data_IF_633483435986
#
_entry.id   IF_633483435986
#
_cell.length_a   1.000
_cell.length_b   1.000
_cell.length_c   1.000
_cell.angle_alpha   90.00
_cell.angle_beta   90.00
_cell.angle_gamma   90.00
#
_symmetry.space_group_name_H-M   'P 1'
#
loop_
_entity.id
_entity.type
_entity.pdbx_description
1 polymer ?
#
# COMPACT_ATOMS: atom_id res chain seq x y z
N UNK A 1 22.67 -8.13 -17.06
CA UNK A 1 21.97 -7.07 -15.39
C UNK A 1 21.39 -8.13 -14.39
N UNK A 2 22.64 -7.92 -13.50
CA UNK A 2 22.36 -9.05 -12.16
C UNK A 2 20.87 -8.93 -11.46
N UNK A 3 20.07 -9.78 -10.77
CA UNK A 3 18.72 -9.31 -10.68
C UNK A 3 18.93 -8.76 -8.71
N UNK A 4 20.30 -9.10 -8.39
CA UNK A 4 20.73 -8.41 -6.66
C UNK A 4 22.01 -8.11 -7.33
N UNK A 5 22.71 -6.68 -6.81
CA UNK A 5 23.61 -6.23 -7.03
C UNK A 5 24.52 -6.52 -5.48
N UNK A 6 23.75 -6.35 -4.37
CA UNK A 6 24.62 -6.32 -3.42
C UNK A 6 24.41 -7.95 -2.74
N UNK A 7 23.71 -8.78 -2.96
CA UNK A 7 23.58 -10.22 -2.34
C UNK A 7 23.85 -10.82 -3.98
N UNK A 8 24.70 -11.11 -4.42
CA UNK A 8 24.81 -11.63 -5.92
C UNK A 8 24.80 -13.13 -5.58
N UNK A 9 24.81 -13.81 -4.46
CA UNK A 9 24.31 -15.19 -4.36
C UNK A 9 22.71 -15.75 -4.32
N UNK A 10 22.19 -14.45 -4.07
CA UNK A 10 20.66 -14.81 -3.72
C UNK A 10 20.29 -14.79 -5.64
N UNK A 11 19.30 -15.78 -5.55
CA UNK A 11 18.52 -15.95 -7.01
C UNK A 11 16.91 -15.79 -6.26
N UNK A 12 16.77 -16.30 -5.15
CA UNK A 12 15.37 -15.43 -4.66
C UNK A 12 14.61 -14.51 -5.08
N UNK A 13 13.69 -14.49 -5.44
CA UNK A 13 13.15 -12.83 -5.24
C UNK A 13 12.58 -12.65 -3.97
N UNK A 14 12.69 -11.53 -3.57
CA UNK A 14 11.55 -11.30 -1.98
C UNK A 14 10.30 -11.49 -2.22
N UNK A 15 9.69 -12.56 -1.21
CA UNK A 15 8.14 -12.57 -0.47
C UNK A 15 7.36 -11.82 -0.59
N UNK A 16 6.42 -11.75 -0.21
CA UNK A 16 5.17 -10.17 -0.34
C UNK A 16 4.56 -10.53 1.24
N UNK A 17 5.31 -11.71 1.75
CA UNK A 17 4.20 -11.31 3.25
C UNK A 17 4.76 -11.15 4.58
N UNK A 18 6.09 -10.21 4.20
CA UNK A 18 7.02 -9.52 5.16
C UNK A 18 6.77 -7.79 4.98
N UNK A 19 5.80 -7.21 5.44
CA UNK A 19 5.66 -5.86 5.15
C UNK A 19 4.96 -5.03 6.33
N UNK A 20 5.14 -3.43 6.25
CA UNK A 20 4.76 -2.72 7.20
C UNK A 20 3.88 -1.44 6.49
N UNK A 21 3.31 -1.15 7.54
CA UNK A 21 2.63 0.24 6.87
C UNK A 21 2.66 1.12 8.04
N UNK A 22 3.27 2.70 7.33
CA UNK A 22 3.98 3.79 8.16
C UNK A 22 2.60 5.12 7.44
N UNK A 23 2.10 5.91 8.28
CA UNK A 23 1.87 7.21 8.06
C UNK A 23 1.77 7.77 9.42
N UNK A 24 1.95 9.18 9.16
CA UNK A 24 1.98 10.04 10.48
C UNK A 24 3.36 10.21 11.12
N UNK A 25 4.79 9.27 10.66
CA UNK A 25 5.55 8.90 11.48
C UNK A 25 5.43 7.91 12.16
N UNK A 26 3.88 6.98 12.31
CA UNK A 26 3.97 5.78 13.39
C UNK A 26 3.96 4.93 12.15
N UNK A 27 4.46 3.44 12.88
CA UNK A 27 4.09 2.18 12.13
C UNK A 27 2.14 1.93 12.42
N UNK A 28 1.45 1.36 11.40
CA UNK A 28 0.01 0.94 11.98
C UNK A 28 0.01 -0.68 12.73
N UNK A 29 -0.22 -1.07 13.46
CA UNK A 29 0.04 -2.41 13.89
C UNK A 29 -1.10 -3.11 13.32
N UNK A 30 -0.56 -4.43 13.46
CA UNK A 30 -1.96 -5.46 12.92
C UNK A 30 -2.33 -5.54 11.14
N UNK A 31 -1.64 -4.55 10.20
CA UNK A 31 -2.14 -4.58 8.80
C UNK A 31 -1.99 -6.13 8.36
N UNK A 32 -2.39 -6.57 7.72
CA UNK A 32 -2.49 -8.03 7.33
C UNK A 32 -2.79 -8.49 5.89
N UNK A 33 -3.19 -7.46 5.14
CA UNK A 33 -3.15 -7.15 3.88
C UNK A 33 -2.96 -5.69 2.78
N UNK A 34 -2.56 -5.63 2.19
CA UNK A 34 -2.76 -4.46 1.49
C UNK A 34 -2.42 -4.79 -0.26
N UNK A 35 -3.32 -4.33 -0.82
CA UNK A 35 -3.47 -4.74 -1.88
C UNK A 35 -2.45 -4.24 -3.45
N UNK A 36 -2.46 -4.41 -4.12
CA UNK A 36 -1.38 -3.93 -5.02
C UNK A 36 -1.93 -2.09 -5.64
N UNK A 37 -0.12 -2.32 -5.41
CA UNK A 37 -0.15 -0.56 -6.29
C UNK A 37 -0.54 -0.50 -7.65
N UNK A 38 -1.41 -0.15 -7.91
CA UNK A 38 -1.70 -0.48 -9.28
C UNK A 38 -1.91 0.52 -10.55
N UNK A 39 -1.05 0.96 -11.32
CA UNK A 39 -1.20 2.89 -12.77
C UNK A 39 -1.48 1.87 -14.10
N UNK A 40 -2.65 2.38 -14.05
CA UNK A 40 -2.99 2.19 -15.51
C UNK A 40 -2.93 3.25 -16.35
N UNK A 41 -2.48 3.35 -17.35
CA UNK A 41 -2.62 4.79 -18.86
C UNK A 41 -3.61 4.26 -19.74
N UNK A 42 -4.37 5.41 -19.96
CA UNK A 42 -5.07 5.12 -21.20
C UNK A 42 -4.48 5.31 -22.75
N UNK A 43 -4.83 4.09 -23.68
CA UNK A 43 -4.38 4.34 -24.73
C UNK A 43 -5.29 4.72 -25.61
N UNK A 44 -4.07 6.01 -26.28
CA UNK A 44 -5.22 7.09 -27.50
C UNK A 44 -4.93 6.78 -28.35
N UNK A 45 -6.11 6.10 -29.60
CA UNK A 45 -5.47 5.70 -31.13
C UNK A 45 -5.77 7.10 -31.77
N UNK A 46 -4.93 7.49 -32.92
CA UNK A 46 -5.17 8.36 -33.68
C UNK A 46 -4.67 7.85 -35.33
N UNK A 47 -5.62 8.67 -36.22
CA UNK A 47 -5.54 8.30 -37.53
C UNK A 47 -5.56 9.32 -38.35
N UNK A 48 -4.63 9.32 -39.27
CA UNK A 48 -4.47 10.46 -40.35
C UNK A 48 -4.79 10.01 -41.95
N UNK A 49 -5.73 11.14 -42.40
CA UNK A 49 -6.22 10.35 -44.20
C UNK A 49 -5.32 10.08 -44.95
N UNK A 50 -3.52 10.32 -44.58
CA UNK A 50 -2.34 9.66 -45.39
C UNK A 50 -1.91 8.60 -44.62
N UNK A 51 -2.03 8.15 -43.70
CA UNK A 51 -0.78 7.09 -42.78
C UNK A 51 -1.64 5.76 -43.54
N UNK A 52 -0.43 4.98 -43.72
CA UNK A 52 -0.81 3.34 -43.88
C UNK A 52 -1.60 2.98 -43.05
N UNK A 53 -2.48 2.01 -43.32
CA UNK A 53 -3.60 0.96 -42.62
C UNK A 53 -3.29 0.69 -41.08
N UNK A 54 -2.32 1.44 -40.70
CA UNK A 54 -1.88 1.17 -39.08
C UNK A 54 -2.57 2.29 -38.19
N UNK A 55 -2.90 2.18 -37.00
CA UNK A 55 -3.28 3.37 -35.80
C UNK A 55 -1.97 3.70 -35.28
N UNK A 56 -1.55 5.19 -35.49
CA UNK A 56 -0.85 5.72 -33.90
C UNK A 56 -1.34 5.66 -32.94
N UNK A 57 -0.81 5.05 -31.51
CA UNK A 57 -1.05 5.15 -30.24
C UNK A 57 -0.04 5.81 -29.34
N UNK A 58 -0.81 6.93 -28.38
CA UNK A 58 -0.35 7.69 -27.71
C UNK A 58 -0.57 7.37 -26.28
N UNK A 59 0.22 7.91 -25.18
CA UNK A 59 -0.66 8.00 -24.02
C UNK A 59 -1.32 8.42 -23.45
N UNK A 60 -2.24 8.31 -22.62
CA UNK A 60 -4.26 9.12 -22.26
C UNK A 60 -3.73 9.15 -20.72
N UNK A 61 -5.29 9.58 -19.80
CA UNK A 61 -5.21 9.78 -19.06
C UNK A 61 -4.23 8.73 -17.91
N UNK A 62 -3.91 8.98 -16.99
CA UNK A 62 -3.01 7.90 -16.25
C UNK A 62 -4.11 8.24 -14.89
N UNK A 63 -4.22 6.73 -14.70
CA UNK A 63 -5.07 6.64 -12.95
C UNK A 63 -4.67 5.62 -12.46
N UNK A 64 -4.80 5.72 -11.00
CA UNK A 64 -4.28 5.02 -10.16
C UNK A 64 -5.17 4.56 -9.17
N UNK A 65 -5.17 3.08 -8.79
CA UNK A 65 -6.33 2.23 -8.60
C UNK A 65 -6.36 2.33 -6.98
N UNK A 66 -7.17 2.02 -6.08
CA UNK A 66 -7.71 2.41 -4.93
C UNK A 66 -7.13 1.46 -4.04
N UNK A 67 -6.00 1.56 -2.56
CA UNK A 67 -5.35 0.76 -1.92
C UNK A 67 -6.45 0.07 -0.97
N UNK A 68 -6.80 -1.01 -0.49
CA UNK A 68 -7.27 -1.23 0.62
C UNK A 68 -6.19 -2.37 1.76
N UNK A 69 -6.64 -1.78 2.68
CA UNK A 69 -5.85 -1.95 3.97
C UNK A 69 -6.68 -2.77 4.97
N UNK A 70 -6.27 -4.01 5.42
CA UNK A 70 -6.63 -4.62 5.99
C UNK A 70 -5.94 -5.20 7.40
N UNK A 71 -7.03 -5.10 8.51
CA UNK A 71 -6.48 -5.55 9.81
C UNK A 71 -7.30 -6.42 10.56
N UNK A 72 -6.96 -7.30 11.63
CA UNK A 72 -7.34 -7.64 12.81
C UNK A 72 -8.31 -6.80 13.37
N UNK A 73 -9.59 -6.68 14.07
CA UNK A 73 -10.23 -6.07 14.77
C UNK A 73 -9.34 -5.94 15.94
N UNK A 74 -8.98 -4.55 16.70
CA UNK A 74 -8.36 -5.15 17.67
C UNK A 74 -8.84 -3.18 18.41
N UNK A 75 -8.20 -3.18 19.59
CA UNK A 75 -8.38 -1.89 20.73
C UNK A 75 -8.18 -0.07 19.53
N UNK A 76 -7.14 -1.03 18.78
CA UNK A 76 -6.56 0.28 18.44
C UNK A 76 -6.96 1.06 17.38
N UNK A 77 -7.52 2.51 17.86
CA UNK A 77 -8.49 3.18 16.70
C UNK A 77 -7.87 3.78 15.52
N UNK A 78 -6.40 3.57 15.33
CA UNK A 78 -6.12 4.62 13.87
C UNK A 78 -6.96 5.07 12.18
N UNK A 79 -7.80 3.46 12.24
CA UNK A 79 -8.46 3.35 11.09
C UNK A 79 -10.03 4.09 11.46
N UNK A 80 -10.39 4.14 12.27
CA UNK A 80 -11.52 5.12 12.68
C UNK A 80 -11.49 6.06 12.85
N UNK A 81 -10.33 6.62 13.29
CA UNK A 81 -9.89 7.77 13.54
C UNK A 81 -9.76 8.44 12.27
N UNK A 82 -9.01 7.88 11.57
CA UNK A 82 -8.89 8.24 9.65
C UNK A 82 -10.14 8.71 9.49
N UNK A 83 -10.98 7.31 9.10
CA UNK A 83 -12.11 7.31 8.69
C UNK A 83 -12.89 8.40 8.77
N UNK A 84 -13.01 8.64 10.23
CA UNK A 84 -13.56 9.67 10.54
C UNK A 84 -13.51 11.45 10.52
N UNK A 85 -12.19 11.22 9.92
CA UNK A 85 -12.00 12.88 9.01
C UNK A 85 -12.39 13.14 7.94
N UNK A 86 -12.73 12.07 7.10
CA UNK A 86 -13.26 12.07 5.66
C UNK A 86 -14.99 12.25 6.02
N UNK A 87 -15.47 11.87 6.99
CA UNK A 87 -17.00 11.91 7.74
C UNK A 87 -16.91 11.35 8.94
N UNK A 88 -17.01 12.39 9.81
CA UNK A 88 -17.82 12.25 11.11
C UNK A 88 -19.25 12.00 11.54
N UNK A 89 -19.92 11.05 11.88
CA UNK A 89 -21.22 10.72 11.83
C UNK A 89 -21.77 11.27 13.25
N UNK A 90 -22.31 12.19 13.55
CA UNK A 90 -23.29 12.72 14.92
C UNK A 90 -22.09 14.31 14.82
N UNK A 91 -21.68 14.80 14.25
CA UNK A 91 -20.64 16.05 14.42
C UNK A 91 -21.96 17.19 14.11
N UNK A 92 -21.64 18.49 14.46
CA UNK A 92 -22.02 19.53 14.58
C UNK A 92 -22.93 19.77 12.98
N UNK A 93 -23.69 20.30 12.78
CA UNK A 93 -24.08 20.95 11.12
C UNK A 93 -22.39 21.67 10.62
N UNK A 94 -21.94 21.36 9.74
CA UNK A 94 -21.08 21.64 9.07
C UNK A 94 -19.70 21.29 9.72
N UNK A 95 -19.47 20.45 10.32
CA UNK A 95 -18.22 19.90 10.82
C UNK A 95 -17.95 18.41 10.35
N UNK A 96 -18.76 18.01 9.65
CA UNK A 96 -18.63 15.93 9.72
C UNK A 96 -17.53 16.14 8.62
N UNK A 97 -16.62 16.87 8.32
CA UNK A 97 -15.40 16.86 7.58
C UNK A 97 -14.02 17.47 7.72
N UNK A 98 -13.43 16.55 8.07
CA UNK A 98 -12.26 17.63 8.46
C UNK A 98 -11.15 17.86 6.91
N UNK A 99 -11.49 19.44 6.51
CA UNK A 99 -10.87 19.81 5.66
C UNK A 99 -9.52 19.92 5.49
N UNK A 100 -9.02 19.85 6.56
CA UNK A 100 -7.43 20.49 6.77
C UNK A 100 -6.65 18.98 6.65
N UNK A 101 -7.21 17.90 7.24
CA UNK A 101 -6.09 16.79 7.32
C UNK A 101 -6.68 15.65 7.42
N UNK A 102 -7.99 15.23 6.15
CA UNK A 102 -8.49 13.84 5.36
C UNK A 102 -7.80 13.41 5.10
N UNK A 103 -6.66 14.01 4.05
CA UNK A 103 -5.57 13.56 3.27
C UNK A 103 -4.42 13.06 3.69
N UNK A 104 -3.88 12.18 3.73
CA UNK A 104 -2.11 12.22 4.12
C UNK A 104 -1.89 10.78 3.54
N UNK A 105 0.21 10.95 3.80
CA UNK A 105 0.64 10.18 2.97
C UNK A 105 1.63 8.73 3.89
N UNK A 106 1.58 7.74 3.01
CA UNK A 106 1.28 6.50 3.05
C UNK A 106 3.13 6.15 2.86
N UNK A 107 3.29 5.35 3.78
CA UNK A 107 4.31 4.90 3.27
C UNK A 107 4.48 3.28 3.27
N UNK A 108 4.44 2.30 2.28
CA UNK A 108 4.64 1.12 2.27
C UNK A 108 5.50 0.38 1.75
N UNK A 109 6.23 -1.03 3.61
CA UNK A 109 7.94 -1.05 2.92
C UNK A 109 7.69 -2.81 3.18
N UNK A 110 8.42 -2.86 2.28
CA UNK A 110 8.75 -4.57 2.16
C UNK A 110 9.97 -4.93 2.88
N UNK A 111 9.94 -6.56 3.36
CA UNK A 111 11.22 -6.35 4.26
C UNK A 111 11.27 -7.94 3.60
N UNK A 112 12.21 -8.01 3.77
CA UNK A 112 12.99 -9.93 3.23
C UNK A 112 13.36 -10.22 4.17
N UNK A 113 13.00 -12.04 4.43
CA UNK A 113 13.33 -12.88 5.17
C UNK A 113 14.02 -12.82 6.67
N UNK A 114 15.21 -11.83 6.44
CA UNK A 114 15.68 -11.55 7.37
C UNK A 114 15.34 -10.29 8.53
N UNK A 115 13.79 -9.76 8.62
CA UNK A 115 13.13 -8.78 8.57
C UNK A 115 13.98 -7.43 8.08
N UNK A 116 14.95 -7.48 7.24
CA UNK A 116 15.48 -5.75 6.91
C UNK A 116 14.55 -5.30 5.68
N UNK A 117 14.50 -4.16 5.66
CA UNK A 117 13.68 -3.10 4.81
C UNK A 117 14.65 -3.30 3.79
N UNK A 118 14.07 -3.88 2.78
CA UNK A 118 14.20 -4.01 1.14
C UNK A 118 13.65 -2.97 0.09
N UNK A 119 12.27 -2.83 0.22
CA UNK A 119 11.98 -1.60 -0.51
C UNK A 119 10.62 -1.02 0.21
N UNK A 120 11.03 0.49 -0.04
CA UNK A 120 9.76 1.18 0.23
C UNK A 120 9.06 1.52 -1.04
N UNK A 121 7.73 1.83 -1.07
CA UNK A 121 6.97 2.91 -1.43
C UNK A 121 6.17 3.92 -0.87
N UNK A 122 6.65 5.64 -1.19
CA UNK A 122 5.35 6.78 -0.84
C UNK A 122 4.42 6.57 -1.53
N UNK A 123 3.04 6.59 -1.10
CA UNK A 123 1.85 7.00 -1.61
C UNK A 123 1.48 8.42 -0.95
N UNK A 124 0.94 9.26 -2.08
CA UNK A 124 0.27 10.66 -1.68
C UNK A 124 -0.98 10.86 -2.04
N UNK A 125 -1.20 12.05 -1.21
CA UNK A 125 -2.53 12.43 -0.83
C UNK A 125 -3.92 11.12 -0.38
N UNK A 126 -3.31 10.03 0.03
CA UNK A 126 -4.40 9.51 0.36
C UNK A 126 -5.74 9.70 1.50
N UNK A 127 -7.06 9.14 0.77
CA UNK A 127 -7.96 9.57 2.33
C UNK A 127 -9.05 8.18 1.52
N UNK A 128 -9.37 8.12 2.66
CA UNK A 128 -10.52 6.87 3.27
C UNK A 128 -11.91 6.94 2.04
N UNK A 129 -12.53 6.24 1.21
CA UNK A 129 -13.18 6.56 0.57
C UNK A 129 -14.01 5.27 1.02
N UNK A 130 -14.05 4.65 1.87
CA UNK A 130 -14.59 2.87 2.35
C UNK A 130 -14.18 2.26 3.59
N UNK A 131 -14.78 2.42 4.83
CA UNK A 131 -14.41 1.94 6.10
C UNK A 131 -15.43 0.89 6.95
N UNK A 132 -14.65 -0.45 6.33
CA UNK A 132 -15.70 -1.43 7.36
C UNK A 132 -14.97 -1.36 8.68
N UNK A 133 -15.57 -1.44 9.86
CA UNK A 133 -15.84 -1.32 11.03
C UNK A 133 -15.55 -2.84 11.41
N UNK A 134 -16.60 -3.84 11.18
CA UNK A 134 -16.88 -4.96 11.21
C UNK A 134 -16.98 -5.57 10.46
N UNK A 135 -16.95 -7.61 10.28
CA UNK A 135 -17.21 -7.93 9.11
C UNK A 135 -18.28 -8.72 9.85
N UNK A 136 -19.18 -9.64 8.91
CA UNK A 136 -20.31 -10.43 9.28
C UNK A 136 -19.42 -11.56 10.28
N UNK A 137 -20.67 -11.15 11.70
CA UNK A 137 -20.74 -11.94 12.88
C UNK A 137 -20.91 -13.58 12.11
N UNK A 138 -20.81 -14.56 12.25
CA UNK A 138 -21.30 -15.97 12.41
C UNK A 138 -20.69 -16.58 13.78
N UNK A 139 -21.39 -17.06 14.50
CA UNK A 139 -21.35 -17.65 15.18
C UNK A 139 -20.68 -18.97 15.23
N UNK A 140 -20.48 -19.38 14.16
CA UNK A 140 -20.65 -21.20 13.36
C UNK A 140 -19.03 -20.81 12.77
N UNK A 141 -18.78 -19.62 12.56
CA UNK A 141 -17.72 -19.64 11.61
C UNK A 141 -16.05 -19.16 12.43
N UNK A 142 -15.18 -20.07 11.90
CA UNK A 142 -13.51 -19.73 12.62
C UNK A 142 -12.37 -19.16 11.78
N UNK A 143 -13.57 -17.83 11.89
CA UNK A 143 -12.03 -16.29 11.12
C UNK A 143 -11.96 -15.28 12.07
N UNK A 144 -10.85 -14.79 12.07
CA UNK A 144 -10.68 -13.55 12.77
C UNK A 144 -11.06 -12.59 12.09
N UNK A 145 -11.72 -11.67 13.00
CA UNK A 145 -12.76 -10.72 12.39
C UNK A 145 -11.79 -9.38 11.91
N UNK A 146 -11.76 -9.31 10.27
CA UNK A 146 -11.08 -8.31 9.55
C UNK A 146 -11.63 -6.79 9.73
N UNK A 147 -10.95 -5.52 9.75
CA UNK A 147 -11.33 -4.58 9.55
C UNK A 147 -10.94 -4.36 7.85
N UNK A 148 -11.49 -3.10 7.94
CA UNK A 148 -11.06 -3.21 5.92
C UNK A 148 -11.55 -1.15 5.80
N UNK A 149 -9.99 -0.67 4.93
CA UNK A 149 -9.74 0.65 4.92
C UNK A 149 -9.61 0.93 3.37
N UNK A 150 -10.63 1.33 2.72
CA UNK A 150 -10.16 1.56 1.17
C UNK A 150 -9.86 2.89 0.81
N UNK A 151 -8.40 3.47 0.48
CA UNK A 151 -7.86 4.26 0.04
C UNK A 151 -7.56 4.91 -1.15
N UNK A 152 -8.02 6.04 -1.48
CA UNK A 152 -8.10 6.52 -2.95
C UNK A 152 -6.80 7.23 -2.60
N UNK A 153 -6.16 7.40 -3.62
CA UNK A 153 -4.82 8.14 -3.63
C UNK A 153 -4.17 8.96 -5.15
N UNK A 154 -3.33 10.04 -4.95
CA UNK A 154 -3.04 10.67 -6.26
C UNK A 154 -1.99 10.59 -6.99
N UNK A 155 -1.37 8.94 -6.56
CA UNK A 155 -0.57 8.60 -6.66
C UNK A 155 1.01 7.81 -5.84
N UNK A 156 1.89 7.18 -6.25
CA UNK A 156 3.10 6.98 -5.74
C UNK A 156 4.55 6.68 -5.99
N UNK A 157 5.30 6.70 -5.61
CA UNK A 157 6.60 6.68 -5.83
C UNK A 157 7.90 5.20 -5.40
N UNK A 158 8.66 4.83 -5.58
CA UNK A 158 9.91 4.18 -4.86
C UNK A 158 10.55 4.87 -4.09
N UNK A 159 10.73 4.42 -3.16
CA UNK A 159 11.95 5.47 -2.31
C UNK A 159 13.43 4.72 -2.81
N UNK A 160 13.78 5.65 -3.45
CA UNK A 160 15.29 5.43 -3.78
C UNK A 160 16.27 5.73 -2.91
N UNK A 161 15.77 6.33 -1.74
CA UNK A 161 17.10 5.63 -0.55
C UNK A 161 17.15 4.64 0.29
N UNK A 162 16.17 3.62 -0.20
CA UNK A 162 16.19 2.32 0.24
C UNK A 162 16.87 2.04 -0.49
N UNK A 163 18.06 1.14 0.08
CA UNK A 163 19.38 0.47 -1.16
C UNK A 163 18.86 -1.17 -0.54
N UNK A 164 19.29 -2.18 -1.33
CA UNK A 164 19.45 -3.37 -1.01
C UNK A 164 20.40 -3.91 0.19
N UNK A 165 19.33 -4.22 0.95
CA UNK A 165 20.07 -4.57 2.20
C UNK A 165 21.44 -5.82 2.15
N UNK A 166 22.29 -5.75 3.06
CA UNK A 166 23.63 -7.10 3.04
C UNK A 166 22.93 -7.67 3.72
N UNK A 167 22.35 -9.15 3.46
CA UNK A 167 21.63 -10.14 3.75
C UNK A 167 22.73 -11.23 5.17
N UNK A 168 22.27 -11.16 6.23
CA UNK A 168 23.15 -11.78 6.90
C UNK A 168 23.30 -13.54 7.26
N UNK A 169 24.74 -13.64 7.42
CA UNK A 169 24.81 -15.22 8.16
C UNK A 169 25.22 -15.72 9.00
N UNK A 170 24.81 -16.73 9.73
CA UNK A 170 25.00 -17.13 10.38
C UNK A 170 25.78 -18.63 10.52
N UNK A 171 27.18 -18.14 11.94
CA UNK A 171 28.01 -19.52 12.10
C UNK A 171 27.33 -19.89 13.90
N UNK A 172 26.62 -21.06 13.57
CA UNK A 172 25.85 -21.92 14.62
C UNK A 172 26.03 -23.29 14.27
N UNK A 173 26.46 -24.17 15.74
CA UNK A 173 26.90 -23.28 16.62
C UNK A 173 28.19 -22.72 16.47
N UNK A 174 28.69 -21.69 16.76
CA UNK A 174 30.47 -21.41 16.69
C UNK A 174 30.58 -22.23 18.16
N UNK A 175 31.27 -23.58 17.73
CA UNK A 175 31.91 -24.53 18.07
C UNK A 175 31.79 -24.82 19.88
N UNK A 176 31.26 -25.81 20.12
CA UNK A 176 31.11 -26.41 21.36
C UNK A 176 29.95 -26.53 22.16
#
# INVERSE_FOLDING_TARGET
>A
MAQFSVNTERFDPYKNFKFRVKWDNKYVAGVSKVSSLKRTTEVVKHREGGDPSSSRKSPGRTEYEAITLERGVTHDTEFEQWAHKVWNYGSILGAEVSLKDFRKDIIIEMYNEAGQLAIAYKVYRCWVSEYQALPDLDANANAVAIQMLKLENEGWERDYEVTEPSEPTFTEPAGV
#
